data_IF_910019624669
#
_entry.id   IF_910019624669
#
_cell.length_a   1.000
_cell.length_b   1.000
_cell.length_c   1.000
_cell.angle_alpha   90.00
_cell.angle_beta   90.00
_cell.angle_gamma   90.00
#
_symmetry.space_group_name_H-M   'P 1'
#
loop_
_entity.id
_entity.type
_entity.pdbx_description
1 polymer ?
#
# COMPACT_ATOMS: atom_id res chain seq x y z
N UNK A 1 -13.76 -8.28 5.49
CA UNK A 1 -14.19 -9.08 4.42
C UNK A 1 -14.27 -8.89 3.38
N UNK A 2 -12.95 -9.72 2.86
CA UNK A 2 -12.76 -9.88 0.81
C UNK A 2 -13.76 -11.13 0.74
N UNK A 3 -13.95 -12.08 0.56
CA UNK A 3 -14.71 -13.38 0.48
C UNK A 3 -16.07 -13.56 0.37
N UNK A 4 -17.15 -12.54 0.54
CA UNK A 4 -18.70 -12.36 0.27
C UNK A 4 -19.02 -13.11 -0.86
N UNK A 5 -19.72 -13.93 -1.34
CA UNK A 5 -19.43 -14.83 -2.43
C UNK A 5 -20.42 -13.77 -3.23
N UNK A 6 -19.54 -13.46 -4.56
CA UNK A 6 -20.30 -13.03 -5.88
C UNK A 6 -20.96 -13.23 -6.60
N UNK A 7 -22.32 -13.01 -7.43
CA UNK A 7 -23.34 -14.21 -8.12
C UNK A 7 -23.11 -12.66 -9.77
N UNK A 8 -22.42 -13.63 -10.57
CA UNK A 8 -22.12 -13.16 -11.92
C UNK A 8 -22.97 -12.96 -12.83
N UNK A 9 -24.08 -11.35 -13.03
CA UNK A 9 -24.88 -11.64 -13.86
C UNK A 9 -24.61 -12.14 -15.28
N UNK A 10 -23.24 -12.38 -15.88
CA UNK A 10 -23.20 -12.65 -17.22
C UNK A 10 -22.27 -13.38 -17.70
N UNK A 11 -21.65 -14.14 -16.69
CA UNK A 11 -20.46 -14.96 -16.54
C UNK A 11 -20.46 -15.96 -15.86
N UNK A 12 -18.74 -17.20 -15.63
CA UNK A 12 -18.68 -17.99 -14.99
C UNK A 12 -18.20 -17.29 -13.31
N UNK A 13 -18.77 -17.29 -12.72
CA UNK A 13 -18.99 -17.26 -10.85
C UNK A 13 -17.08 -17.41 -10.63
N UNK A 14 -16.60 -18.33 -10.91
CA UNK A 14 -15.32 -18.98 -10.51
C UNK A 14 -14.48 -17.52 -10.97
N UNK A 15 -14.64 -17.45 -12.14
CA UNK A 15 -13.56 -16.18 -13.13
C UNK A 15 -13.43 -14.82 -11.77
N UNK A 16 -14.97 -13.88 -11.81
CA UNK A 16 -15.13 -13.37 -11.04
C UNK A 16 -14.32 -13.46 -9.53
N UNK A 17 -14.41 -14.71 -9.17
CA UNK A 17 -14.41 -14.73 -7.59
C UNK A 17 -12.92 -14.29 -7.34
N UNK A 18 -11.95 -15.18 -8.71
CA UNK A 18 -10.84 -14.67 -8.93
C UNK A 18 -10.21 -13.61 -9.07
N UNK A 19 -10.51 -12.65 -9.48
CA UNK A 19 -10.75 -11.20 -9.53
C UNK A 19 -11.21 -10.75 -8.37
N UNK A 20 -12.03 -10.88 -7.71
CA UNK A 20 -12.13 -10.29 -6.42
C UNK A 20 -11.14 -10.58 -5.52
N UNK A 21 -10.41 -11.64 -5.69
CA UNK A 21 -9.40 -11.84 -4.80
C UNK A 21 -8.15 -11.56 -5.13
N UNK A 22 -7.71 -11.41 -6.31
CA UNK A 22 -6.77 -10.85 -7.03
C UNK A 22 -6.68 -9.39 -6.09
N UNK A 23 -7.51 -8.63 -6.06
CA UNK A 23 -7.90 -6.87 -6.11
C UNK A 23 -8.22 -7.17 -4.71
N UNK A 24 -8.88 -7.40 -3.77
CA UNK A 24 -9.21 -7.42 -2.21
C UNK A 24 -8.03 -7.49 -1.85
N UNK A 25 -7.78 -8.61 -2.19
CA UNK A 25 -6.36 -9.51 -1.55
C UNK A 25 -5.04 -8.98 -1.76
N UNK A 26 -4.50 -9.16 -2.40
CA UNK A 26 -3.00 -9.44 -3.51
C UNK A 26 -3.09 -7.55 -3.71
N UNK A 27 -3.33 -7.30 -4.33
CA UNK A 27 -3.71 -5.70 -4.67
C UNK A 27 -3.51 -4.89 -3.33
N UNK A 28 -4.58 -5.23 -2.66
CA UNK A 28 -4.96 -4.37 -1.65
C UNK A 28 -4.07 -4.59 -0.75
N UNK A 29 -2.94 -5.97 -0.41
CA UNK A 29 -2.03 -6.17 0.31
C UNK A 29 -0.56 -5.85 -0.11
N UNK A 30 -0.77 -5.49 -1.15
CA UNK A 30 1.01 -4.76 -1.51
C UNK A 30 0.35 -2.91 -0.94
N UNK A 31 -0.88 -2.33 -1.56
CA UNK A 31 -0.92 -1.28 -1.19
C UNK A 31 -1.09 -0.69 0.16
N UNK A 32 -0.88 -1.92 0.76
CA UNK A 32 -0.87 -1.86 2.52
C UNK A 32 0.90 -1.07 2.91
N UNK A 33 1.32 -1.97 2.19
CA UNK A 33 2.74 -1.97 2.57
C UNK A 33 3.60 -0.64 2.12
N UNK A 34 2.94 0.36 2.26
CA UNK A 34 2.96 1.98 2.17
C UNK A 34 2.59 2.73 3.14
N UNK A 35 1.95 2.12 4.17
CA UNK A 35 1.51 2.19 5.16
C UNK A 35 1.64 1.82 6.93
N UNK A 36 2.02 0.01 6.84
CA UNK A 36 2.33 -0.53 7.56
C UNK A 36 3.86 -1.65 6.88
N UNK A 37 4.25 -1.85 8.06
CA UNK A 37 6.02 -2.64 8.02
C UNK A 37 5.72 -3.92 8.20
N UNK A 38 5.05 -4.71 8.92
CA UNK A 38 4.87 -5.52 8.69
C UNK A 38 3.56 -6.71 8.82
N UNK A 39 3.89 -7.38 8.18
CA UNK A 39 2.40 -8.61 7.92
C UNK A 39 2.45 -9.73 8.60
N UNK A 40 1.00 -10.36 9.08
CA UNK A 40 1.02 -11.97 9.57
C UNK A 40 -0.07 -12.15 8.41
N UNK A 41 0.47 -13.77 8.53
CA UNK A 41 -0.29 -15.00 7.26
C UNK A 41 -1.03 -15.36 8.74
N UNK A 42 -2.22 -16.09 8.89
CA UNK A 42 -2.65 -17.49 9.39
C UNK A 42 -3.92 -17.77 8.86
N UNK A 43 -3.80 -18.90 9.03
CA UNK A 43 -5.18 -19.88 8.45
C UNK A 43 -6.18 -20.76 9.35
N UNK A 44 -7.11 -20.77 9.34
CA UNK A 44 -8.19 -21.48 10.39
C UNK A 44 -7.57 -22.83 10.16
N UNK A 45 -7.58 -23.91 11.05
CA UNK A 45 -7.02 -25.49 10.44
C UNK A 45 -8.47 -26.23 9.95
N UNK A 46 -9.30 -27.22 9.14
CA UNK A 46 -10.21 -27.42 8.83
C UNK A 46 -11.48 -26.68 8.92
N UNK A 47 -11.41 -25.07 8.29
CA UNK A 47 -12.34 -24.44 8.89
C UNK A 47 -13.69 -24.81 8.74
N UNK A 48 -14.35 -25.23 7.20
CA UNK A 48 -15.87 -26.23 7.33
C UNK A 48 -16.01 -27.07 8.80
N UNK A 49 -15.07 -27.91 8.38
CA UNK A 49 -15.33 -29.12 9.65
C UNK A 49 -15.20 -28.61 11.02
N UNK A 50 -14.72 -27.63 10.94
CA UNK A 50 -14.18 -26.98 12.53
C UNK A 50 -15.72 -26.46 12.80
N UNK A 51 -16.61 -25.70 12.04
CA UNK A 51 -17.69 -24.48 12.75
C UNK A 51 -18.68 -25.74 13.43
N UNK A 52 -18.79 -25.15 14.20
CA UNK A 52 -19.57 -25.61 15.25
C UNK A 52 -21.01 -24.88 15.02
N UNK A 53 -21.73 -26.00 14.70
CA UNK A 53 -23.45 -25.21 14.17
C UNK A 53 -24.38 -24.61 14.71
N UNK A 54 -23.94 -24.55 16.34
CA UNK A 54 -24.69 -24.01 16.91
C UNK A 54 -23.87 -22.24 16.85
N UNK A 55 -22.74 -22.42 16.61
CA UNK A 55 -22.13 -20.82 16.18
C UNK A 55 -23.05 -19.71 15.41
N UNK A 56 -23.79 -20.65 14.14
CA UNK A 56 -24.39 -19.84 13.35
C UNK A 56 -25.86 -18.82 14.15
N UNK A 57 -26.84 -19.54 15.07
CA UNK A 57 -27.47 -18.73 15.97
C UNK A 57 -26.80 -17.74 16.56
N UNK A 58 -25.38 -18.17 16.69
CA UNK A 58 -24.59 -17.10 17.97
C UNK A 58 -24.64 -15.63 16.82
N UNK A 59 -24.27 -16.24 15.31
CA UNK A 59 -23.40 -14.83 14.67
C UNK A 59 -25.01 -14.10 14.19
N UNK A 60 -26.02 -14.87 14.06
CA UNK A 60 -27.11 -14.45 13.69
C UNK A 60 -27.88 -13.38 14.59
N UNK A 61 -27.51 -13.94 15.99
CA UNK A 61 -29.09 -13.00 17.42
C UNK A 61 -28.46 -12.74 18.03
N UNK A 62 -26.99 -12.98 18.37
CA UNK A 62 -25.92 -13.37 19.43
C UNK A 62 -26.15 -14.56 20.26
N UNK A 63 -24.63 -14.84 20.47
CA UNK A 63 -24.83 -15.55 21.99
C UNK A 63 -25.49 -15.87 23.12
N UNK A 64 -25.73 -14.20 23.53
CA UNK A 64 -26.50 -14.16 24.69
C UNK A 64 -27.50 -15.13 24.30
N UNK A 65 -28.65 -13.86 23.29
CA UNK A 65 -30.18 -14.25 22.86
C UNK A 65 -30.04 -15.45 22.49
N UNK A 66 -29.26 -16.36 21.63
CA UNK A 66 -29.43 -17.90 21.39
C UNK A 66 -29.30 -19.03 22.41
N UNK A 67 -28.37 -18.58 23.45
CA UNK A 67 -28.07 -19.36 24.26
C UNK A 67 -29.92 -18.94 25.18
N UNK A 68 -30.61 -17.68 25.64
CA UNK A 68 -31.59 -17.87 26.09
C UNK A 68 -33.15 -18.63 25.69
N UNK A 69 -32.99 -18.34 23.90
CA UNK A 69 -33.93 -18.94 22.93
C UNK A 69 -33.56 -20.52 22.23
N UNK A 70 -32.75 -21.09 23.43
CA UNK A 70 -32.23 -22.77 22.43
C UNK A 70 -33.55 -23.40 21.60
N UNK A 71 -34.78 -23.23 22.02
CA UNK A 71 -36.05 -24.29 21.85
C UNK A 71 -36.77 -23.28 20.68
N UNK A 72 -36.52 -22.19 20.50
CA UNK A 72 -37.51 -21.03 20.06
C UNK A 72 -37.42 -21.23 18.53
N UNK A 73 -38.55 -22.08 18.04
CA UNK A 73 -38.71 -22.72 16.56
C UNK A 73 -39.40 -21.39 15.53
N UNK A 74 -38.96 -20.41 15.91
CA UNK A 74 -39.25 -19.08 14.71
C UNK A 74 -37.68 -18.62 15.02
N UNK A 75 -36.60 -18.61 15.59
CA UNK A 75 -35.63 -18.03 15.27
C UNK A 75 -34.69 -18.69 14.22
N UNK A 76 -34.51 -17.73 13.13
CA UNK A 76 -34.04 -18.73 11.66
C UNK A 76 -32.58 -19.18 12.28
N UNK A 77 -31.53 -18.50 12.46
CA UNK A 77 -30.88 -19.31 12.92
C UNK A 77 -30.44 -21.15 13.98
N UNK A 78 -31.52 -20.39 14.43
CA UNK A 78 -31.94 -22.42 15.03
C UNK A 78 -32.47 -22.73 13.81
N UNK A 79 -33.07 -22.65 12.92
CA UNK A 79 -33.85 -23.37 11.97
C UNK A 79 -32.45 -23.66 11.12
N UNK A 80 -31.87 -23.02 10.51
CA UNK A 80 -30.16 -22.92 9.60
C UNK A 80 -30.06 -23.71 10.55
N UNK A 81 -29.48 -23.77 11.69
CA UNK A 81 -28.34 -24.87 12.62
C UNK A 81 -29.10 -26.35 12.79
N UNK A 82 -30.27 -26.17 12.82
CA UNK A 82 -31.47 -27.72 12.63
C UNK A 82 -31.00 -28.19 11.04
N UNK A 83 -31.08 -27.94 10.69
CA UNK A 83 -30.97 -27.80 9.00
C UNK A 83 -29.75 -28.61 8.74
N UNK A 84 -28.37 -27.70 9.16
CA UNK A 84 -27.06 -28.31 8.90
C UNK A 84 -27.01 -29.43 9.96
N UNK A 85 -27.36 -29.36 10.66
CA UNK A 85 -27.16 -30.94 11.63
C UNK A 85 -27.79 -31.89 11.08
N UNK A 86 -29.10 -31.87 10.65
CA UNK A 86 -29.77 -32.74 9.39
C UNK A 86 -28.86 -33.05 8.58
N UNK A 87 -28.07 -32.24 7.62
CA UNK A 87 -27.23 -32.63 6.70
C UNK A 87 -26.15 -33.22 7.28
N UNK A 88 -25.95 -33.39 7.91
CA UNK A 88 -24.83 -34.16 8.83
C UNK A 88 -25.22 -35.11 10.38
N UNK A 89 -26.06 -35.95 9.64
CA UNK A 89 -26.32 -37.36 10.36
C UNK A 89 -26.71 -36.38 11.97
N UNK A 90 -27.29 -35.84 12.22
CA UNK A 90 -27.53 -34.75 13.81
C UNK A 90 -26.13 -34.33 14.39
N UNK A 91 -25.31 -34.32 13.78
CA UNK A 91 -23.74 -34.08 14.19
C UNK A 91 -24.02 -32.17 14.55
N UNK A 92 -23.20 -31.89 15.55
CA UNK A 92 -23.12 -30.60 15.69
C UNK A 92 -22.01 -29.93 15.11
N UNK A 93 -20.79 -30.43 14.92
CA UNK A 93 -19.31 -29.81 13.98
C UNK A 93 -19.18 -30.31 12.64
N UNK A 94 -19.34 -28.78 11.70
CA UNK A 94 -19.18 -28.99 10.14
C UNK A 94 -20.09 -28.75 9.85
N UNK A 95 -19.99 -28.12 8.63
CA UNK A 95 -21.08 -27.96 7.90
C UNK A 95 -20.61 -28.22 6.25
N UNK A 96 -21.56 -28.59 5.67
CA UNK A 96 -21.27 -29.51 4.28
C UNK A 96 -20.28 -28.44 3.36
N UNK A 97 -19.83 -28.27 2.57
CA UNK A 97 -18.86 -28.06 1.53
C UNK A 97 -19.26 -27.59 0.22
N UNK A 98 -18.55 -27.14 -0.81
CA UNK A 98 -18.85 -26.90 -2.24
C UNK A 98 -19.62 -26.10 -2.52
N UNK A 99 -20.60 -25.61 -1.35
CA UNK A 99 -21.73 -24.87 -2.33
C UNK A 99 -21.31 -23.30 -1.92
N UNK A 100 -22.00 -22.62 -3.02
CA UNK A 100 -22.28 -20.88 -2.58
C UNK A 100 -22.81 -20.51 -1.39
N UNK A 101 -24.15 -21.54 -0.64
CA UNK A 101 -24.81 -21.39 0.46
C UNK A 101 -24.01 -21.76 1.51
N UNK A 102 -23.49 -22.53 1.42
CA UNK A 102 -22.09 -23.03 2.79
C UNK A 102 -21.57 -22.02 3.33
N UNK A 103 -20.64 -21.55 1.69
CA UNK A 103 -19.97 -20.44 1.85
C UNK A 103 -20.02 -19.16 2.47
N UNK A 104 -21.62 -18.48 2.02
CA UNK A 104 -22.21 -17.83 2.63
C UNK A 104 -22.36 -18.20 4.36
N UNK A 105 -23.05 -19.34 4.48
CA UNK A 105 -23.40 -19.43 6.61
C UNK A 105 -21.84 -19.35 6.89
N UNK A 106 -20.80 -20.40 6.61
CA UNK A 106 -19.17 -19.88 6.86
C UNK A 106 -18.62 -18.65 7.18
N UNK A 107 -19.38 -17.45 6.20
CA UNK A 107 -18.85 -16.33 5.78
C UNK A 107 -19.73 -15.51 7.55
N UNK A 108 -20.79 -16.13 7.51
CA UNK A 108 -21.55 -15.27 8.57
C UNK A 108 -20.89 -15.74 9.82
N UNK A 109 -20.42 -16.67 10.04
CA UNK A 109 -20.03 -17.06 11.79
C UNK A 109 -18.31 -16.72 11.27
N UNK A 110 -17.49 -16.34 10.53
CA UNK A 110 -16.44 -15.79 10.39
C UNK A 110 -16.53 -14.24 10.33
N UNK A 111 -17.80 -13.61 10.19
CA UNK A 111 -18.14 -12.26 10.11
C UNK A 111 -18.64 -11.84 11.69
N UNK A 112 -18.73 -12.71 11.96
CA UNK A 112 -18.99 -12.64 14.17
C UNK A 112 -17.63 -12.99 14.24
N UNK A 113 -16.95 -13.70 13.87
CA UNK A 113 -15.34 -13.79 15.01
C UNK A 113 -14.46 -12.24 14.39
N UNK A 114 -14.66 -11.71 13.39
CA UNK A 114 -14.12 -10.34 13.00
C UNK A 114 -15.27 -9.32 13.86
N UNK A 115 -16.00 -9.75 13.69
CA UNK A 115 -16.95 -8.50 14.82
C UNK A 115 -16.22 -8.38 16.11
N UNK A 116 -16.46 -9.87 16.65
CA UNK A 116 -16.01 -9.73 18.25
C UNK A 116 -14.23 -9.38 18.42
N UNK A 117 -13.04 -9.80 17.34
CA UNK A 117 -12.13 -9.54 17.35
C UNK A 117 -12.16 -7.60 16.98
N UNK A 118 -12.96 -7.17 16.56
CA UNK A 118 -12.77 -5.59 16.48
C UNK A 118 -13.24 -5.17 17.60
N UNK A 119 -14.00 -5.69 18.60
CA UNK A 119 -14.49 -5.43 20.14
C UNK A 119 -13.95 -5.51 21.05
N UNK A 120 -12.45 -6.34 21.28
CA UNK A 120 -11.43 -6.83 21.80
C UNK A 120 -10.36 -6.33 21.78
N UNK A 121 -10.12 -5.46 20.33
CA UNK A 121 -9.02 -4.54 20.12
C UNK A 121 -8.78 -3.38 20.30
N UNK A 122 -7.74 -2.87 21.07
CA UNK A 122 -7.76 -1.01 21.33
C UNK A 122 -8.12 -0.45 20.11
N UNK A 123 -8.67 0.45 19.99
CA UNK A 123 -9.16 1.35 18.82
C UNK A 123 -7.54 2.08 18.79
N UNK A 124 -6.95 2.36 20.02
CA UNK A 124 -5.50 2.85 19.17
C UNK A 124 -4.40 2.62 18.85
N UNK A 125 -4.83 0.99 18.73
CA UNK A 125 -4.02 0.42 17.82
C UNK A 125 -4.04 0.88 16.43
N UNK A 126 -2.78 0.80 15.57
CA UNK A 126 -2.46 1.14 14.52
C UNK A 126 -2.35 -0.58 13.29
N UNK A 127 -3.58 -1.16 13.77
CA UNK A 127 -3.41 -2.07 12.44
C UNK A 127 -4.59 -2.39 10.83
N UNK A 128 -4.10 -3.15 10.14
CA UNK A 128 -5.11 -3.18 9.34
C UNK A 128 -5.41 -5.18 8.93
N UNK A 129 -7.03 -5.81 8.79
CA UNK A 129 -6.79 -6.85 8.88
C UNK A 129 -7.72 -7.17 7.27
N UNK A 130 -7.07 -7.77 6.52
CA UNK A 130 -7.79 -8.25 5.24
C UNK A 130 -7.89 -10.05 5.16
N UNK A 131 -9.58 -10.57 5.36
CA UNK A 131 -9.57 -11.90 5.76
C UNK A 131 -10.14 -12.45 4.13
N UNK A 132 -9.89 -13.14 3.50
CA UNK A 132 -10.53 -14.05 2.58
C UNK A 132 -11.04 -15.66 3.03
N UNK A 133 -12.30 -15.61 3.67
CA UNK A 133 -12.30 -17.14 3.76
C UNK A 133 -11.55 -17.37 5.00
N UNK A 134 -10.93 -18.88 5.70
CA UNK A 134 -10.31 -19.03 6.44
C UNK A 134 -8.99 -18.06 6.35
N UNK A 135 -8.54 -17.13 5.74
CA UNK A 135 -7.08 -16.78 5.18
C UNK A 135 -7.22 -15.18 6.07
N UNK A 136 -6.20 -15.17 6.78
CA UNK A 136 -6.25 -13.78 7.14
C UNK A 136 -4.69 -12.95 7.15
N UNK A 137 -4.68 -11.94 6.42
CA UNK A 137 -3.47 -10.79 6.45
C UNK A 137 -3.65 -9.53 7.50
N UNK A 138 -2.95 -9.89 8.76
CA UNK A 138 -3.20 -9.01 9.43
C UNK A 138 -1.78 -8.19 8.96
N UNK A 139 -1.93 -6.43 8.81
CA UNK A 139 -0.81 -5.38 8.94
C UNK A 139 -0.58 -4.64 10.23
N UNK A 140 0.53 -4.66 10.36
CA UNK A 140 0.84 -3.70 11.49
C UNK A 140 2.14 -2.71 11.43
N UNK A 141 2.45 -2.26 12.23
CA UNK A 141 3.79 -1.19 12.24
C UNK A 141 4.23 -1.89 13.36
N UNK A 142 3.87 -2.16 14.11
CA UNK A 142 4.83 -3.03 15.48
C UNK A 142 4.24 -4.68 15.50
N UNK A 143 5.40 -5.94 15.66
CA UNK A 143 5.10 -6.76 15.77
C UNK A 143 4.65 -7.36 16.94
N UNK A 144 4.68 -6.38 18.11
CA UNK A 144 4.04 -6.38 19.51
C UNK A 144 2.59 -6.61 19.24
N UNK A 145 2.08 -5.66 17.99
CA UNK A 145 0.71 -5.21 17.72
C UNK A 145 -0.09 -6.63 16.90
N UNK A 146 0.80 -7.43 15.75
CA UNK A 146 0.78 -8.02 15.78
C UNK A 146 0.57 -9.59 16.05
N UNK A 147 1.08 -9.51 16.83
CA UNK A 147 1.17 -10.98 17.90
C UNK A 147 -0.49 -10.71 19.00
N UNK A 148 -0.57 -9.69 19.35
CA UNK A 148 -1.80 -9.37 20.08
C UNK A 148 -3.02 -9.63 19.17
N UNK A 149 -3.03 -8.83 18.17
CA UNK A 149 -3.87 -9.36 17.15
C UNK A 149 -4.20 -11.10 17.12
N UNK A 150 -3.37 -11.84 16.58
CA UNK A 150 -3.39 -13.15 16.57
C UNK A 150 -3.99 -13.96 18.04
N UNK A 151 -3.06 -13.73 19.03
CA UNK A 151 -3.42 -13.99 20.32
C UNK A 151 -4.81 -13.84 20.53
N UNK A 152 -5.50 -12.29 20.79
CA UNK A 152 -6.69 -12.77 20.17
C UNK A 152 -8.27 -13.13 19.56
N UNK A 153 -7.48 -13.51 18.36
CA UNK A 153 -7.93 -13.93 17.60
C UNK A 153 -7.98 -15.40 17.22
N UNK A 154 -6.72 -16.39 18.06
CA UNK A 154 -7.05 -17.41 18.69
C UNK A 154 -7.83 -17.87 19.42
N UNK A 155 -7.38 -16.64 20.22
CA UNK A 155 -8.88 -16.97 21.83
C UNK A 155 -10.34 -16.89 21.51
N UNK A 156 -10.92 -16.02 20.40
CA UNK A 156 -12.10 -16.04 19.96
C UNK A 156 -12.54 -17.59 19.28
N UNK A 157 -11.34 -17.85 18.59
CA UNK A 157 -11.62 -18.86 17.52
C UNK A 157 -11.45 -20.13 18.38
N UNK A 158 -10.96 -20.21 19.95
CA UNK A 158 -11.00 -21.21 20.60
C UNK A 158 -12.35 -21.54 21.29
N UNK A 159 -12.74 -20.01 21.77
CA UNK A 159 -14.51 -20.45 22.53
C UNK A 159 -15.19 -20.79 21.30
N UNK A 160 -15.16 -20.54 19.96
CA UNK A 160 -16.14 -21.04 19.47
C UNK A 160 -15.55 -22.77 18.25
N UNK A 161 -14.72 -23.04 18.93
CA UNK A 161 -14.06 -24.45 19.09
C UNK A 161 -13.33 -24.60 17.52
N UNK A 162 -12.80 -23.69 17.20
CA UNK A 162 -12.01 -23.49 16.17
C UNK A 162 -10.19 -23.51 16.49
N UNK A 163 -9.38 -23.40 15.73
CA UNK A 163 -8.08 -22.92 15.87
C UNK A 163 -7.38 -22.53 14.66
N UNK A 164 -6.50 -21.33 14.94
CA UNK A 164 -5.66 -21.18 14.00
C UNK A 164 -3.94 -22.38 13.55
N UNK A 165 -4.29 -22.42 12.29
CA UNK A 165 -2.71 -23.05 11.72
C UNK A 165 -1.44 -22.53 12.44
N UNK A 166 -1.06 -23.21 13.08
CA UNK A 166 0.51 -22.80 13.36
C UNK A 166 1.55 -23.21 12.24
N UNK A 167 1.80 -23.87 11.34
CA UNK A 167 2.65 -24.44 10.78
C UNK A 167 2.40 -23.07 9.50
N UNK A 168 1.09 -22.89 9.30
CA UNK A 168 1.40 -21.60 8.37
C UNK A 168 1.23 -20.23 9.19
N UNK A 169 0.82 -20.31 9.84
CA UNK A 169 1.53 -18.77 10.90
C UNK A 169 2.53 -18.43 10.71
N UNK A 170 3.12 -17.47 10.28
CA UNK A 170 4.00 -16.30 10.39
C UNK A 170 3.91 -15.21 9.82
N UNK A 171 5.00 -14.46 10.18
CA UNK A 171 4.98 -12.78 9.83
C UNK A 171 6.44 -13.02 8.74
N UNK A 172 5.95 -11.62 8.30
CA UNK A 172 7.52 -10.81 7.53
C UNK A 172 7.25 -9.13 7.52
N UNK A 173 8.66 -8.37 7.47
CA UNK A 173 8.45 -7.36 7.31
C UNK A 173 8.71 -6.86 5.32
N UNK A 174 8.81 -7.80 4.80
CA UNK A 174 8.38 -7.55 3.13
C UNK A 174 7.24 -7.99 2.95
N UNK A 175 6.75 -6.95 3.30
CA UNK A 175 5.06 -7.30 2.70
C UNK A 175 4.77 -7.16 1.32
N UNK A 176 5.10 -6.54 0.20
CA UNK A 176 5.07 -6.94 -1.36
C UNK A 176 5.20 -8.11 -1.19
N UNK A 177 6.12 -8.95 -1.20
CA UNK A 177 6.57 -9.95 -2.01
C UNK A 177 5.77 -11.14 -1.03
N UNK A 178 5.85 -11.01 0.27
CA UNK A 178 4.77 -12.13 1.20
C UNK A 178 3.47 -11.98 0.75
N UNK A 179 2.61 -10.85 0.11
CA UNK A 179 1.33 -10.68 -0.55
C UNK A 179 0.76 -10.86 -1.87
N UNK A 180 1.81 -11.68 -2.50
CA UNK A 180 2.10 -12.58 -3.85
C UNK A 180 2.36 -14.00 -3.50
N UNK A 181 1.17 -14.91 -3.72
CA UNK A 181 1.65 -16.24 -3.79
C UNK A 181 3.21 -16.57 -4.27
N UNK A 182 4.00 -17.62 -3.44
CA UNK A 182 5.20 -17.90 -3.84
C UNK A 182 5.56 -18.51 -4.99
N UNK A 183 4.46 -19.43 -5.68
CA UNK A 183 4.26 -20.36 -7.07
C UNK A 183 4.52 -19.10 -7.60
N UNK A 184 3.12 -18.17 -7.93
CA UNK A 184 2.91 -17.15 -8.81
C UNK A 184 4.49 -15.80 -8.94
N UNK A 185 4.58 -15.77 -7.58
CA UNK A 185 6.11 -14.85 -7.41
C UNK A 185 7.15 -15.27 -8.29
N UNK A 186 7.30 -17.24 -8.03
CA UNK A 186 8.32 -17.24 -8.83
C UNK A 186 8.31 -17.78 -10.48
N UNK A 187 6.95 -17.56 -11.42
CA UNK A 187 7.15 -17.44 -12.29
C UNK A 187 6.80 -16.50 -12.59
N UNK A 188 6.73 -15.51 -12.34
CA UNK A 188 7.05 -13.97 -12.83
C UNK A 188 8.42 -13.56 -13.01
N UNK A 189 9.21 -14.16 -12.06
CA UNK A 189 10.45 -13.86 -11.74
C UNK A 189 11.71 -14.84 -12.97
N UNK A 190 10.93 -15.91 -13.06
CA UNK A 190 11.46 -16.62 -14.17
C UNK A 190 11.26 -16.33 -15.31
N UNK A 191 10.21 -15.90 -15.86
CA UNK A 191 9.78 -15.56 -16.76
C UNK A 191 9.90 -13.80 -17.39
N UNK A 192 11.42 -13.29 -16.50
CA UNK A 192 10.85 -11.73 -16.54
C UNK A 192 11.21 -11.23 -17.46
N UNK A 193 11.83 -11.94 -18.78
CA UNK A 193 11.64 -11.02 -20.31
C UNK A 193 10.40 -10.95 -21.19
N UNK A 194 9.55 -11.72 -20.65
CA UNK A 194 7.86 -11.89 -20.72
C UNK A 194 7.24 -10.79 -20.35
N UNK A 195 7.34 -10.24 -18.95
CA UNK A 195 6.74 -9.61 -18.43
C UNK A 195 6.61 -7.86 -19.05
N UNK A 196 5.13 -7.90 -19.52
CA UNK A 196 4.69 -6.72 -19.95
C UNK A 196 3.99 -6.03 -19.18
N UNK A 197 3.57 -6.03 -18.38
CA UNK A 197 2.71 -5.49 -16.93
C UNK A 197 3.42 -4.61 -16.28
N UNK A 198 3.18 -3.30 -15.86
CA UNK A 198 4.42 -2.80 -14.88
C UNK A 198 4.38 -3.05 -13.45
N UNK A 199 3.27 -4.14 -13.08
CA UNK A 199 3.40 -4.24 -11.56
C UNK A 199 4.54 -5.51 -11.48
N UNK A 200 4.26 -6.51 -12.26
CA UNK A 200 4.87 -7.87 -13.21
C UNK A 200 6.50 -7.25 -13.32
N UNK A 201 6.86 -6.31 -13.91
CA UNK A 201 8.03 -5.53 -14.26
C UNK A 201 8.68 -4.84 -13.26
N UNK A 202 7.88 -3.98 -12.54
CA UNK A 202 8.68 -3.80 -10.80
C UNK A 202 8.82 -4.78 -9.76
N UNK A 203 8.04 -5.85 -9.89
CA UNK A 203 8.31 -7.10 -8.63
C UNK A 203 9.58 -7.86 -9.17
N UNK A 204 9.69 -7.79 -10.81
CA UNK A 204 11.39 -8.34 -11.29
C UNK A 204 12.33 -7.35 -10.83
N UNK A 205 11.86 -6.29 -11.05
CA UNK A 205 13.46 -4.95 -10.47
C UNK A 205 12.92 -5.21 -8.79
N UNK A 206 11.90 -5.21 -8.19
CA UNK A 206 12.37 -5.63 -6.73
C UNK A 206 13.21 -6.88 -6.31
N UNK A 207 12.72 -7.88 -7.11
CA UNK A 207 13.82 -9.16 -6.78
C UNK A 207 15.26 -8.78 -7.09
N UNK A 208 15.50 -7.88 -7.90
CA UNK A 208 16.82 -7.65 -8.26
C UNK A 208 17.42 -6.58 -7.23
N UNK A 209 16.71 -5.92 -6.56
CA UNK A 209 16.98 -5.06 -5.71
C UNK A 209 17.16 -5.70 -4.14
N UNK A 210 16.37 -6.70 -4.35
CA UNK A 210 16.69 -7.68 -2.57
C UNK A 210 17.62 -8.22 -3.02
N UNK A 211 18.14 -8.64 -4.00
CA UNK A 211 19.40 -9.79 -3.95
C UNK A 211 20.50 -9.00 -4.10
N UNK A 212 20.95 -7.65 -5.21
CA UNK A 212 21.57 -6.78 -4.98
C UNK A 212 21.56 -5.57 -4.76
N UNK A 213 21.50 -4.87 -3.63
CA UNK A 213 20.98 -3.59 -3.05
C UNK A 213 22.05 -2.77 -3.43
N UNK A 214 21.65 -1.61 -3.74
CA UNK A 214 22.54 0.06 -4.58
C UNK A 214 23.61 -0.77 -5.99
N UNK A 215 23.15 -1.64 -6.85
CA UNK A 215 23.53 -2.34 -7.73
C UNK A 215 23.70 -1.34 -8.86
N UNK A 216 24.67 -0.91 -9.91
CA UNK A 216 24.51 -0.57 -10.77
C UNK A 216 23.40 -0.89 -11.69
N UNK A 217 23.31 -2.65 -12.12
CA UNK A 217 22.16 -3.25 -12.87
C UNK A 217 20.85 -2.84 -12.01
N UNK A 218 20.92 -2.33 -10.69
CA UNK A 218 19.25 -2.52 -10.32
C UNK A 218 19.02 -0.66 -11.32
N UNK A 219 20.24 0.16 -10.98
CA UNK A 219 19.84 1.80 -11.35
C UNK A 219 19.37 1.65 -13.40
N UNK A 220 20.27 1.03 -13.81
CA UNK A 220 19.90 0.23 -15.44
C UNK A 220 18.52 0.07 -15.67
N UNK A 221 18.05 -0.96 -14.26
CA UNK A 221 16.76 -1.54 -14.65
C UNK A 221 15.74 -0.39 -14.53
N UNK A 222 15.77 0.44 -13.30
CA UNK A 222 14.79 1.26 -13.33
C UNK A 222 14.69 2.38 -14.16
N UNK A 223 16.02 2.85 -14.89
CA UNK A 223 15.89 3.55 -15.69
C UNK A 223 15.51 3.29 -17.16
N UNK A 224 15.00 2.14 -17.47
CA UNK A 224 14.79 1.32 -18.36
C UNK A 224 13.39 1.32 -18.20
N UNK A 225 12.83 0.98 -17.40
CA UNK A 225 11.81 1.45 -16.37
C UNK A 225 10.71 2.14 -17.02
N UNK A 226 11.39 3.28 -16.60
CA UNK A 226 11.56 5.04 -16.84
C UNK A 226 11.07 5.39 -17.30
N UNK A 227 11.90 5.02 -18.65
CA UNK A 227 11.75 4.84 -20.39
C UNK A 227 10.54 4.41 -20.86
N UNK A 228 10.89 3.32 -20.53
CA UNK A 228 9.28 2.21 -21.01
C UNK A 228 7.65 3.22 -20.71
N UNK A 229 8.10 3.36 -19.10
CA UNK A 229 6.72 3.81 -18.42
C UNK A 229 6.23 4.96 -19.74
N UNK A 230 7.31 5.98 -19.35
CA UNK A 230 7.71 7.51 -20.19
C UNK A 230 6.79 7.03 -21.92
N UNK A 231 7.44 6.29 -22.41
CA UNK A 231 6.54 5.83 -24.08
C UNK A 231 5.19 5.43 -23.60
N UNK A 232 4.75 4.42 -22.45
CA UNK A 232 3.42 3.63 -22.11
C UNK A 232 2.66 5.14 -22.05
N UNK A 233 2.97 5.97 -20.98
CA UNK A 233 2.01 7.08 -21.21
C UNK A 233 1.74 8.17 -21.96
N UNK A 234 2.85 8.64 -22.56
CA UNK A 234 2.63 9.20 -24.26
C UNK A 234 1.92 9.16 -25.29
N UNK A 235 2.21 7.24 -24.99
CA UNK A 235 1.49 7.10 -25.76
C UNK A 235 -0.22 6.33 -25.98
N UNK A 236 -0.32 6.41 -24.51
CA UNK A 236 -1.51 6.34 -24.10
C UNK A 236 -2.35 7.87 -23.86
N UNK A 237 -1.53 8.90 -23.28
CA UNK A 237 -1.90 10.45 -23.84
C UNK A 237 -2.34 10.59 -25.20
N UNK A 238 -1.60 10.02 -26.40
CA UNK A 238 -2.33 10.20 -27.27
C UNK A 238 -3.36 9.37 -27.70
N UNK A 239 -3.27 7.91 -27.38
CA UNK A 239 -4.74 7.18 -27.25
C UNK A 239 -5.70 7.93 -26.49
N UNK A 240 -5.53 9.23 -25.22
CA UNK A 240 -6.50 9.35 -24.44
C UNK A 240 -7.23 10.81 -25.22
N UNK A 241 -5.83 11.35 -26.02
CA UNK A 241 -6.52 12.38 -27.49
C UNK A 241 -7.69 11.63 -28.40
N UNK A 242 -7.14 10.63 -28.93
CA UNK A 242 -8.25 10.30 -29.82
C UNK A 242 -9.02 9.09 -29.48
N UNK A 243 -8.78 8.65 -28.02
CA UNK A 243 -10.39 8.21 -27.18
C UNK A 243 -11.12 9.56 -26.16
N UNK A 244 -11.12 10.35 -26.34
CA UNK A 244 -11.18 11.67 -25.60
C UNK A 244 -12.80 11.39 -26.50
N UNK A 245 -12.66 11.30 -27.70
CA UNK A 245 -13.64 11.44 -28.53
C UNK A 245 -15.00 10.40 -27.90
N UNK A 246 -14.59 9.52 -27.34
CA UNK A 246 -15.17 7.90 -26.69
C UNK A 246 -14.72 7.90 -25.50
N UNK A 247 -15.71 8.28 -25.04
CA UNK A 247 -16.21 7.46 -23.53
C UNK A 247 -15.94 7.52 -21.84
N UNK A 248 -17.02 7.45 -20.91
CA UNK A 248 -17.23 7.24 -19.87
C UNK A 248 -16.79 6.62 -18.53
N UNK A 249 -16.37 7.01 -17.27
CA UNK A 249 -16.13 7.39 -16.05
C UNK A 249 -15.50 5.75 -15.84
N UNK A 250 -15.95 4.98 -16.21
CA UNK A 250 -15.16 3.58 -15.07
C UNK A 250 -13.57 2.84 -15.44
N UNK A 251 -13.31 4.05 -16.60
CA UNK A 251 -11.32 3.75 -16.58
C UNK A 251 -10.57 4.37 -15.74
N UNK A 252 -11.46 5.89 -15.03
CA UNK A 252 -10.40 6.85 -14.30
C UNK A 252 -10.97 5.83 -12.58
N UNK A 253 -11.20 5.02 -12.29
CA UNK A 253 -11.51 4.56 -11.24
C UNK A 253 -10.58 3.35 -11.55
N UNK A 254 -10.65 2.59 -12.23
CA UNK A 254 -9.40 1.52 -12.24
C UNK A 254 -7.63 1.74 -12.77
N UNK A 255 -7.84 2.81 -13.39
CA UNK A 255 -6.05 3.49 -13.28
C UNK A 255 -6.00 4.26 -11.52
N UNK A 256 -6.74 4.69 -11.26
CA UNK A 256 -7.21 5.39 -9.63
C UNK A 256 -6.55 3.97 -8.67
N UNK A 257 -6.83 2.84 -8.79
CA UNK A 257 -7.08 1.74 -8.57
C UNK A 257 -5.13 0.98 -8.50
N UNK A 258 -4.88 1.34 -9.56
CA UNK A 258 -3.48 0.50 -9.60
C UNK A 258 -2.07 1.35 -9.26
N UNK A 259 -2.04 2.72 -8.98
CA UNK A 259 -1.01 3.28 -8.87
C UNK A 259 -0.98 3.08 -7.24
N UNK A 260 -1.31 2.91 -6.57
CA UNK A 260 -1.28 2.75 -5.16
C UNK A 260 -0.21 1.54 -4.92
N UNK A 261 -0.69 0.66 -5.64
CA UNK A 261 0.12 -0.33 -5.82
C UNK A 261 1.29 -0.46 -5.75
N UNK A 262 1.54 0.39 -7.20
CA UNK A 262 3.07 0.42 -8.38
C UNK A 262 4.02 1.31 -7.10
N UNK A 263 3.21 2.48 -6.67
CA UNK A 263 3.93 3.45 -5.33
C UNK A 263 4.34 2.66 -4.37
N UNK A 264 3.61 1.91 -3.92
CA UNK A 264 4.07 0.71 -2.74
C UNK A 264 5.31 -0.18 -2.67
N UNK A 265 5.12 -0.69 -4.36
CA UNK A 265 6.48 -1.53 -4.41
C UNK A 265 7.44 -0.49 -4.94
N UNK A 266 7.66 0.80 -5.38
CA UNK A 266 8.44 1.60 -5.64
C UNK A 266 9.31 1.76 -4.40
N UNK A 267 8.01 2.23 -3.63
CA UNK A 267 8.84 2.88 -1.93
C UNK A 267 9.22 1.34 -0.94
N UNK A 268 9.01 0.72 -1.65
CA UNK A 268 9.86 -0.81 -0.56
C UNK A 268 11.14 -0.79 -1.09
N UNK A 269 11.38 -1.04 -2.76
CA UNK A 269 12.68 -0.61 -3.60
C UNK A 269 13.21 0.82 -2.80
N UNK A 270 13.02 1.50 -2.65
CA UNK A 270 13.81 2.71 -2.19
C UNK A 270 14.49 2.98 -0.84
N UNK A 271 13.33 2.29 -0.25
CA UNK A 271 13.66 2.39 1.16
C UNK A 271 15.15 1.44 1.63
N UNK A 272 15.31 0.35 0.59
CA UNK A 272 16.74 -0.58 0.79
C UNK A 272 18.03 0.17 -0.44
N UNK A 273 17.72 0.72 -0.94
CA UNK A 273 18.54 1.65 -2.20
C UNK A 273 18.41 2.99 -2.38
N UNK A 274 20.02 3.68 -1.37
CA UNK A 274 19.70 4.93 -1.47
C UNK A 274 19.76 5.69 -2.93
N UNK A 275 21.02 4.61 -3.46
CA UNK A 275 21.19 5.17 -4.87
C UNK A 275 20.35 5.58 -5.90
N UNK A 276 19.37 5.27 -5.63
CA UNK A 276 18.39 4.84 -6.78
C UNK A 276 17.42 5.91 -6.46
N UNK A 277 17.22 7.25 -5.45
CA UNK A 277 16.33 8.04 -5.04
C UNK A 277 15.66 8.98 -6.34
N UNK A 278 16.81 9.98 -7.25
CA UNK A 278 16.48 10.57 -8.52
C UNK A 278 15.64 9.45 -9.23
N UNK A 279 16.27 8.64 -9.72
CA UNK A 279 15.45 7.76 -10.35
C UNK A 279 14.35 7.26 -10.16
N UNK A 280 14.05 6.69 -8.81
CA UNK A 280 12.69 6.88 -7.84
C UNK A 280 11.64 7.90 -8.23
N UNK A 281 12.36 9.10 -7.67
CA UNK A 281 11.37 10.01 -7.71
C UNK A 281 11.10 10.66 -9.20
N UNK A 282 11.70 10.21 -10.12
CA UNK A 282 11.44 10.81 -11.56
C UNK A 282 10.27 9.65 -12.32
N UNK A 283 10.15 8.57 -11.65
CA UNK A 283 8.88 7.60 -11.81
C UNK A 283 7.61 7.73 -11.01
N UNK A 284 8.11 7.87 -9.37
CA UNK A 284 6.71 8.54 -8.89
C UNK A 284 6.20 9.79 -9.99
N UNK A 285 6.85 11.05 -10.16
CA UNK A 285 5.96 11.72 -10.75
C UNK A 285 5.63 11.35 -12.06
N UNK A 286 5.63 10.77 -12.58
CA UNK A 286 4.82 9.95 -13.40
C UNK A 286 3.69 9.17 -13.35
N UNK A 287 4.04 8.46 -12.18
CA UNK A 287 2.82 7.44 -12.09
C UNK A 287 1.82 8.53 -11.42
N UNK A 288 1.69 9.73 -10.72
CA UNK A 288 0.74 10.81 -9.90
C UNK A 288 0.67 11.56 -10.64
N UNK A 289 1.53 12.13 -11.40
CA UNK A 289 1.30 13.38 -11.97
C UNK A 289 -0.09 14.08 -12.54
N UNK A 290 -1.01 12.82 -13.10
CA UNK A 290 -2.21 12.97 -13.96
C UNK A 290 -3.56 12.51 -12.37
N UNK A 291 -2.82 12.52 -10.92
CA UNK A 291 -3.41 11.98 -9.85
C UNK A 291 -4.30 13.56 -9.06
N UNK A 292 -5.13 13.46 -8.73
CA UNK A 292 -5.70 14.64 -8.17
C UNK A 292 -4.55 15.12 -6.59
N UNK A 293 -4.85 16.62 -6.36
CA UNK A 293 -3.73 17.26 -5.74
C UNK A 293 -3.64 16.53 -4.47
N UNK A 294 -4.73 16.20 -4.01
CA UNK A 294 -5.01 15.13 -2.60
C UNK A 294 -4.90 14.05 -2.17
N UNK A 295 -4.93 13.27 -3.30
CA UNK A 295 -4.14 12.05 -3.61
C UNK A 295 -2.67 11.86 -3.34
N UNK A 296 -2.15 13.07 -3.98
CA UNK A 296 -0.78 13.58 -4.31
C UNK A 296 -0.24 13.35 -2.77
N UNK A 297 -0.76 14.82 -2.24
CA UNK A 297 -0.44 14.89 -0.25
C UNK A 297 -0.12 13.74 0.27
N UNK A 298 -1.42 12.65 -0.01
CA UNK A 298 -1.63 11.50 0.60
C UNK A 298 -0.48 11.10 0.11
N UNK A 299 -0.28 10.61 -0.96
CA UNK A 299 0.89 9.61 -0.79
C UNK A 299 1.93 10.02 -0.56
N UNK A 300 2.85 11.23 -0.45
CA UNK A 300 3.78 11.81 -0.20
C UNK A 300 3.62 11.67 1.07
N UNK A 301 3.14 12.24 2.10
CA UNK A 301 3.20 11.98 3.49
C UNK A 301 3.07 10.62 4.21
N UNK A 302 2.84 9.58 3.38
CA UNK A 302 2.68 8.81 3.66
C UNK A 302 4.15 7.59 3.32
N UNK A 303 4.84 7.74 2.04
CA UNK A 303 6.25 8.36 1.64
C UNK A 303 7.17 8.83 3.11
N UNK A 304 6.73 9.88 2.98
CA UNK A 304 7.65 10.49 4.38
C UNK A 304 7.50 9.65 5.90
N UNK A 305 6.36 9.57 6.09
CA UNK A 305 6.31 8.38 7.05
C UNK A 305 7.30 7.37 7.11
N UNK A 306 6.94 6.46 6.06
CA UNK A 306 7.63 5.29 5.87
C UNK A 306 9.60 6.05 5.96
N UNK A 307 9.90 7.39 5.16
CA UNK A 307 11.64 7.21 5.32
C UNK A 307 11.41 8.04 6.57
N UNK A 308 10.77 8.17 7.20
CA UNK A 308 11.22 9.21 8.95
C UNK A 308 12.39 8.48 9.57
N UNK A 309 12.22 7.42 10.06
CA UNK A 309 13.00 6.35 10.63
C UNK A 309 14.55 6.50 10.15
N UNK A 310 14.66 6.57 8.84
CA UNK A 310 15.39 6.09 7.84
C UNK A 310 16.83 7.43 7.94
N UNK A 311 18.11 6.64 7.79
CA UNK A 311 19.03 7.80 8.02
C UNK A 311 19.60 7.78 6.51
N UNK A 312 20.28 9.08 6.28
CA UNK A 312 20.35 9.79 5.19
C UNK A 312 19.33 9.81 4.40
N UNK A 313 18.36 10.23 4.79
CA UNK A 313 16.73 9.53 3.86
C UNK A 313 16.77 11.78 2.85
N UNK A 314 17.77 12.92 3.44
CA UNK A 314 18.01 14.17 3.02
C UNK A 314 17.59 14.44 1.29
N UNK A 315 18.44 13.63 0.62
CA UNK A 315 18.61 13.32 -0.63
C UNK A 315 17.22 12.90 -1.29
N UNK A 316 16.21 12.34 -0.72
CA UNK A 316 14.86 11.87 -0.96
C UNK A 316 13.80 12.90 -0.78
N UNK A 317 13.95 13.57 0.71
CA UNK A 317 13.45 14.38 0.69
C UNK A 317 13.42 15.21 -0.07
N UNK A 318 14.84 15.99 -0.40
CA UNK A 318 15.18 16.63 -1.82
C UNK A 318 13.37 16.83 -2.91
N UNK A 319 14.08 15.46 -3.37
CA UNK A 319 13.57 15.11 -4.68
C UNK A 319 12.03 14.81 -4.42
N UNK A 320 11.41 14.71 -3.18
CA UNK A 320 9.77 14.88 -2.85
C UNK A 320 9.17 16.26 -2.54
N UNK A 321 10.13 17.23 -2.17
CA UNK A 321 10.04 19.01 -2.12
C UNK A 321 9.83 18.89 -3.55
N UNK A 322 10.42 19.04 -4.52
CA UNK A 322 10.33 19.61 -6.04
C UNK A 322 8.84 18.74 -6.44
N UNK A 323 8.64 17.63 -6.30
CA UNK A 323 6.91 17.43 -6.39
C UNK A 323 5.94 17.78 -5.71
N UNK A 324 6.39 18.42 -4.40
CA UNK A 324 5.49 18.97 -3.45
C UNK A 324 5.40 20.85 -3.91
N UNK A 325 6.27 21.09 -4.27
CA UNK A 325 6.22 22.94 -4.57
C UNK A 325 4.71 22.82 -6.06
N UNK A 326 5.74 21.80 -7.55
CA UNK A 326 4.80 21.71 -8.38
C UNK A 326 3.47 21.49 -8.02
N UNK A 327 3.45 20.77 -7.28
CA UNK A 327 2.18 20.46 -6.44
C UNK A 327 1.29 21.51 -5.28
N UNK A 328 1.95 22.59 -5.55
CA UNK A 328 1.39 23.36 -3.97
C UNK A 328 0.84 22.34 -3.04
N UNK A 329 2.30 21.38 -2.63
CA UNK A 329 1.51 21.02 -1.20
C UNK A 329 2.48 21.09 0.02
N UNK A 330 2.31 21.20 1.33
CA UNK A 330 2.49 21.86 2.36
C UNK A 330 3.46 20.79 2.83
N UNK A 331 4.57 20.07 3.04
CA UNK A 331 5.38 19.21 3.78
C UNK A 331 6.27 19.81 4.93
N UNK A 332 6.39 18.85 6.01
CA UNK A 332 6.97 19.44 6.85
C UNK A 332 8.39 18.47 6.78
N UNK A 333 9.78 18.95 6.85
CA UNK A 333 10.71 18.05 6.35
C UNK A 333 11.97 18.75 7.73
N UNK A 334 12.46 17.95 7.75
CA UNK A 334 13.95 18.65 8.65
C UNK A 334 15.02 18.68 8.05
N UNK A 335 15.56 19.59 7.66
CA UNK A 335 17.45 19.92 7.21
C UNK A 335 16.87 21.63 7.08
N UNK A 336 18.50 22.04 6.78
CA UNK A 336 18.69 23.31 6.44
C UNK A 336 18.55 23.49 4.57
N UNK A 337 18.66 22.81 4.05
CA UNK A 337 18.54 23.05 2.49
C UNK A 337 16.91 22.85 2.37
N UNK A 338 16.06 22.05 3.27
CA UNK A 338 14.52 22.44 2.94
C UNK A 338 14.61 23.91 3.13
N UNK A 339 14.36 24.11 4.58
CA UNK A 339 14.16 25.30 4.91
C UNK A 339 14.50 26.63 4.30
N UNK A 340 15.59 27.01 3.37
CA UNK A 340 15.94 27.48 2.46
C UNK A 340 14.83 27.85 0.92
N UNK A 341 14.13 26.43 0.68
CA UNK A 341 13.32 26.52 -0.92
C UNK A 341 11.89 26.63 -0.20
N UNK A 342 11.60 26.97 0.58
CA UNK A 342 9.94 26.66 1.96
C UNK A 342 9.22 27.48 1.99
N UNK A 343 10.50 29.23 2.13
CA UNK A 343 9.86 30.55 2.35
C UNK A 343 8.76 30.85 1.81
N UNK A 344 7.72 31.36 2.74
CA UNK A 344 6.68 32.03 2.34
C UNK A 344 6.36 33.63 2.15
N UNK A 345 5.51 33.47 1.54
CA UNK A 345 4.62 35.07 1.07
C UNK A 345 4.04 35.72 1.84
N UNK A 346 4.12 37.20 2.44
CA UNK A 346 4.08 38.26 3.79
C UNK A 346 1.96 38.33 3.93
N UNK A 347 0.99 37.37 2.76
CA UNK A 347 -0.01 37.93 2.67
C UNK A 347 -1.33 36.86 3.17
N UNK A 348 -1.05 36.11 4.24
CA UNK A 348 -2.46 35.01 4.74
C UNK A 348 -3.09 34.38 3.74
N UNK A 349 -2.35 33.97 2.55
CA UNK A 349 -3.06 33.05 1.93
C UNK A 349 -2.19 32.12 1.04
N UNK A 350 -2.52 30.51 1.06
CA UNK A 350 -1.70 29.37 0.84
C UNK A 350 -1.53 29.47 -0.73
N UNK A 351 -0.99 30.31 -1.15
CA UNK A 351 -0.64 30.60 -2.61
C UNK A 351 1.18 30.59 -3.22
N UNK A 352 1.69 29.47 -3.44
CA UNK A 352 3.50 29.67 -3.51
C UNK A 352 2.98 29.64 -5.25
N UNK A 353 3.16 31.09 -5.35
CA UNK A 353 3.70 30.99 -7.26
C UNK A 353 4.23 32.73 -7.43
N UNK A 354 4.95 32.90 -6.15
CA UNK A 354 6.02 34.11 -6.04
C UNK A 354 7.41 34.13 -4.89
N UNK A 355 8.74 33.14 -5.23
CA UNK A 355 9.59 33.25 -4.52
C UNK A 355 10.16 34.84 -4.33
N UNK A 356 9.80 35.28 -3.54
CA UNK A 356 10.31 36.91 -3.22
C UNK A 356 11.56 36.69 -2.75
N UNK A 357 12.75 36.95 -3.69
CA UNK A 357 13.90 36.58 -2.97
C UNK A 357 14.53 37.36 -1.70
N UNK A 358 15.19 36.63 -0.84
CA UNK A 358 16.02 37.11 0.54
C UNK A 358 16.60 38.49 0.20
N UNK A 359 15.96 39.56 0.52
CA UNK A 359 17.41 40.50 0.78
C UNK A 359 18.61 39.76 1.59
N UNK A 360 20.19 39.62 1.01
CA UNK A 360 21.39 38.71 1.69
C UNK A 360 21.65 39.26 2.82
N UNK A 361 21.22 39.98 3.78
CA UNK A 361 21.50 40.83 5.35
C UNK A 361 20.97 39.93 6.44
N UNK A 362 20.39 38.86 6.49
CA UNK A 362 21.03 38.22 7.40
C UNK A 362 21.78 37.03 7.73
N UNK A 363 22.86 37.54 8.49
CA UNK A 363 23.73 36.23 8.84
C UNK A 363 23.58 34.50 9.59
N UNK A 364 22.06 34.33 9.11
CA UNK A 364 21.52 33.02 10.21
C UNK A 364 21.55 31.91 9.07
N UNK A 365 21.54 31.77 7.88
CA UNK A 365 21.58 30.68 7.02
C UNK A 365 22.55 30.12 5.93
N UNK A 366 23.66 29.48 6.94
CA UNK A 366 24.79 29.05 6.01
C UNK A 366 23.98 27.46 6.16
N UNK A 367 24.67 26.82 5.05
CA UNK A 367 24.25 25.23 4.83
C UNK A 367 25.11 24.60 5.18
N UNK A 368 26.30 25.28 5.44
CA UNK A 368 27.96 24.63 5.59
C UNK A 368 28.76 25.44 6.91
N UNK A 369 29.25 25.09 7.66
CA UNK A 369 30.48 25.07 8.15
C UNK A 369 31.53 26.12 7.87
N UNK A 370 31.04 26.72 6.47
CA UNK A 370 32.25 26.79 6.03
C UNK A 370 33.30 27.83 6.23
N UNK A 371 32.89 28.89 7.11
CA UNK A 371 33.40 29.82 7.87
C UNK A 371 34.51 29.29 8.86
N UNK A 372 34.49 28.19 9.66
CA UNK A 372 35.64 27.42 9.75
C UNK A 372 36.85 26.66 9.45
N UNK A 373 36.58 26.60 7.93
CA UNK A 373 37.74 25.92 7.57
C UNK A 373 37.73 26.18 5.60
N UNK A 374 37.02 27.08 5.22
CA UNK A 374 37.19 27.65 4.25
C UNK A 374 38.20 29.07 4.31
N UNK A 375 39.01 29.44 3.43
CA UNK A 375 39.76 30.47 2.93
C UNK A 375 39.03 31.70 3.03
N UNK A 376 39.66 32.76 3.34
CA UNK A 376 38.22 34.11 3.67
C UNK A 376 38.07 34.44 2.26
N UNK A 377 38.41 34.06 1.08
CA UNK A 377 38.29 34.63 -0.23
C UNK A 377 37.39 33.68 -0.80
N UNK A 378 37.31 32.37 -0.50
CA UNK A 378 36.51 31.43 -0.89
C UNK A 378 35.00 31.42 -0.08
N UNK A 379 35.27 31.83 1.15
CA UNK A 379 34.21 31.81 1.98
C UNK A 379 32.77 32.86 1.37
N UNK A 380 33.51 34.29 0.78
CA UNK A 380 32.62 35.47 0.16
C UNK A 380 32.36 34.95 -0.86
N UNK A 381 32.87 33.87 -1.63
CA UNK A 381 32.39 33.36 -3.26
C UNK A 381 31.35 32.52 -3.23
N UNK A 382 31.24 31.26 -1.45
CA UNK A 382 30.56 31.03 -1.05
C UNK A 382 28.83 31.54 -0.55
N UNK A 383 29.28 32.78 0.11
CA UNK A 383 27.98 33.28 0.80
C UNK A 383 27.28 34.37 -0.55
N UNK A 384 28.07 34.66 -1.58
CA UNK A 384 27.35 35.15 -2.49
C UNK A 384 26.81 34.96 -3.17
N UNK A 385 27.13 33.08 -3.90
CA UNK A 385 26.60 32.23 -4.34
C UNK A 385 25.00 32.46 -4.19
N UNK A 386 23.65 32.18 -4.77
CA UNK A 386 22.59 31.76 -4.71
C UNK A 386 22.73 30.48 -5.20
N UNK A 387 22.61 29.50 -4.20
CA UNK A 387 22.52 28.16 -4.77
C UNK A 387 20.77 27.97 -5.00
N UNK A 388 20.12 28.77 -5.17
CA UNK A 388 18.48 28.14 -5.60
C UNK A 388 18.32 29.43 -6.58
N UNK A 389 18.01 28.69 -7.93
CA UNK A 389 17.58 29.83 -9.12
C UNK A 389 15.99 29.47 -9.13
N UNK A 390 15.38 31.02 -8.31
CA UNK A 390 13.88 31.02 -8.32
C UNK A 390 13.10 30.96 -9.84
N UNK A 391 13.76 31.33 -11.01
CA UNK A 391 13.06 31.19 -12.15
C UNK A 391 12.75 30.14 -12.58
N UNK A 392 14.60 28.96 -12.11
CA UNK A 392 14.06 28.03 -12.79
C UNK A 392 12.75 26.96 -12.21
N UNK A 393 12.45 27.35 -10.53
CA UNK A 393 11.79 26.53 -9.87
C UNK A 393 9.76 27.00 -10.27
N UNK A 394 10.26 28.40 -10.57
CA UNK A 394 8.61 28.09 -11.30
C UNK A 394 8.21 27.96 -12.48
N UNK A 395 9.14 27.38 -13.26
CA UNK A 395 8.88 26.77 -14.78
C UNK A 395 9.02 25.44 -14.51
N UNK A 396 9.34 24.52 -13.34
CA UNK A 396 9.43 23.15 -12.37
C UNK A 396 8.29 22.16 -13.49
N UNK A 397 8.34 21.39 -14.24
CA UNK A 397 7.32 20.50 -14.49
C UNK A 397 7.04 19.65 -13.91
N UNK A 398 5.53 19.01 -13.70
CA UNK A 398 4.96 17.83 -12.67
C UNK A 398 5.45 16.65 -13.04
N UNK A 399 6.31 16.39 -14.24
CA UNK A 399 6.67 15.09 -14.43
C UNK A 399 8.29 15.60 -14.24
N UNK A 400 9.34 14.93 -13.35
CA UNK A 400 10.70 14.65 -13.56
C UNK A 400 11.41 13.95 -14.60
N UNK A 401 12.21 14.96 -15.35
CA UNK A 401 12.18 14.03 -16.99
C UNK A 401 13.41 13.23 -16.60
N UNK A 402 13.71 11.95 -17.33
CA UNK A 402 15.08 11.63 -17.02
C UNK A 402 16.35 11.90 -17.17
N UNK A 403 16.53 13.61 -18.17
CA UNK A 403 17.49 14.19 -18.14
C UNK A 403 18.08 15.05 -16.85
N UNK A 404 16.84 15.12 -15.62
CA UNK A 404 17.30 16.14 -14.43
C UNK A 404 17.77 15.12 -13.49
N UNK A 405 17.68 13.30 -14.06
CA UNK A 405 18.48 12.31 -12.40
C UNK A 405 19.26 11.94 -12.87
N UNK A 406 19.29 11.94 -14.16
CA UNK A 406 20.87 11.01 -14.58
C UNK A 406 21.85 11.84 -14.86
N UNK A 407 23.25 11.69 -14.53
CA UNK A 407 23.94 12.93 -14.31
C UNK A 407 24.84 12.07 -16.11
N UNK A 408 24.44 11.05 -16.82
CA UNK A 408 24.84 10.68 -17.91
C UNK A 408 24.13 10.39 -19.50
N UNK A 409 23.11 11.52 -18.88
CA UNK A 409 22.04 11.58 -20.26
C UNK A 409 22.81 12.20 -21.20
N UNK A 410 23.79 11.59 -22.03
CA UNK A 410 24.09 12.27 -23.36
C UNK A 410 22.88 12.25 -24.40
#
# INVERSE_FOLDING_TARGET
CASIPVVSSEGNSTTEQIQVWSKQVEQKSIELGLEYDYIFHTDIVDCYGAIYTHSIPWAIHTQEFAKRNRRGKKCIGNIIDTAMQGMNYGQTNGIPQGSVLMDFIAEMVLGYIDERLSECLDKNMNYHIIRYRDDYRIFTNNKKEGNTVIGELSKILSEMGMRLNGEKTYHSDDIVNSSIKKDKLHQIIHNYQQQNDLKNQLLVIKNLADNYPNSGSLNKALNNFDKDLGHKIKNKRVARCIFFITQKPKIKEQFKENYSMLVSILVDIALKNPKIYSVFVSILSKIICDISNKDKEEIIKKILKKFKDKPNSEDMHLWLQRIAIVANIGIDCEGELFKLVERKHNDGNPVVRQFDPIPVTDDEHFIWNSESWLDGDFYQIIKDCSIIDTEEIDNLSCVIENKEVNSFYY
#
